data_IF_886017380370
#
_entry.id   IF_886017380370
#
_cell.length_a   1.000
_cell.length_b   1.000
_cell.length_c   1.000
_cell.angle_alpha   90.00
_cell.angle_beta   90.00
_cell.angle_gamma   90.00
#
_symmetry.space_group_name_H-M   'P 1'
#
loop_
_entity.id
_entity.type
_entity.pdbx_description
1 polymer ?
#
# COMPACT_ATOMS: atom_id res chain seq x y z
N UNK A 1 25.65 -52.04 -2.25
CA UNK A 1 24.36 -51.82 -1.32
C UNK A 1 24.45 -50.10 -0.66
N UNK A 2 24.28 -48.67 -1.63
CA UNK A 2 24.51 -47.91 -0.90
C UNK A 2 22.89 -47.07 -1.08
N UNK A 3 22.72 -46.59 0.54
CA UNK A 3 21.30 -45.93 0.64
C UNK A 3 21.60 -44.80 0.18
N UNK A 4 20.32 -44.23 -0.10
CA UNK A 4 19.76 -43.30 -0.97
C UNK A 4 19.81 -41.73 0.49
N UNK A 5 19.94 -40.75 -0.10
CA UNK A 5 19.60 -39.42 0.40
C UNK A 5 19.20 -38.36 -0.43
N UNK A 6 18.07 -38.93 -1.27
CA UNK A 6 17.56 -37.63 -1.93
C UNK A 6 17.26 -36.85 -1.30
N UNK A 7 17.41 -35.49 -0.68
CA UNK A 7 17.10 -34.01 -0.13
C UNK A 7 16.24 -33.44 -0.80
N UNK A 8 14.78 -33.96 -0.69
CA UNK A 8 13.54 -33.14 -1.27
C UNK A 8 13.50 -31.84 -0.52
N UNK A 9 14.13 -30.77 -1.02
CA UNK A 9 13.90 -29.35 -0.35
C UNK A 9 12.78 -28.73 -1.41
N UNK A 10 11.38 -28.90 -0.50
CA UNK A 10 10.47 -28.39 -1.08
C UNK A 10 10.60 -26.73 -1.02
N UNK A 11 11.00 -26.43 -1.63
CA UNK A 11 10.53 -24.73 -1.92
C UNK A 11 9.00 -24.55 -2.53
N UNK A 12 8.28 -23.88 -1.52
CA UNK A 12 6.96 -23.83 -1.42
C UNK A 12 6.97 -22.35 -2.08
N UNK A 13 7.12 -21.80 -3.33
CA UNK A 13 6.60 -20.73 -3.47
C UNK A 13 5.25 -20.51 -4.03
N UNK A 14 5.12 -19.86 -2.96
CA UNK A 14 3.65 -19.54 -2.37
C UNK A 14 3.54 -18.20 -3.20
N UNK A 15 2.97 -18.30 -3.91
CA UNK A 15 1.99 -17.93 -5.07
C UNK A 15 1.09 -16.66 -4.82
N UNK A 16 1.51 -15.36 -4.25
CA UNK A 16 0.47 -14.41 -3.37
C UNK A 16 -0.04 -13.74 -4.73
N UNK A 17 -1.17 -13.93 -5.33
CA UNK A 17 -2.08 -13.30 -5.96
C UNK A 17 -1.94 -11.46 -5.95
N UNK A 18 -1.18 -11.61 -7.28
CA UNK A 18 -0.96 -9.92 -7.50
C UNK A 18 -1.53 -8.75 -7.07
N UNK A 19 -1.55 -8.08 -6.10
CA UNK A 19 -2.43 -7.34 -5.77
C UNK A 19 -3.28 -6.32 -7.13
N UNK A 20 -4.23 -6.08 -7.08
CA UNK A 20 -4.61 -5.19 -7.74
C UNK A 20 -4.84 -3.35 -7.06
N UNK A 21 -4.28 -3.24 -8.03
CA UNK A 21 -3.38 -1.85 -7.85
C UNK A 21 -4.33 -0.50 -7.72
N UNK A 22 -5.41 -0.95 -8.72
CA UNK A 22 -6.01 0.03 -8.89
C UNK A 22 -7.37 0.10 -8.13
N UNK A 23 -8.00 -1.28 -7.61
CA UNK A 23 -8.79 -1.43 -6.31
C UNK A 23 -8.03 -1.29 -5.24
N UNK A 24 -6.30 -1.54 -4.96
CA UNK A 24 -5.92 -0.97 -3.91
C UNK A 24 -6.00 0.79 -3.46
N UNK A 25 -5.74 1.62 -4.62
CA UNK A 25 -5.91 2.91 -4.15
C UNK A 25 -7.19 3.39 -4.09
N UNK A 26 -8.52 2.51 -4.85
CA UNK A 26 -9.51 3.06 -4.43
C UNK A 26 -9.87 2.62 -3.06
N UNK A 27 -9.48 1.39 -2.44
CA UNK A 27 -9.49 0.83 -1.04
C UNK A 27 -8.83 2.37 0.03
N UNK A 28 -8.11 2.72 -0.11
CA UNK A 28 -6.81 3.43 0.23
C UNK A 28 -7.83 4.59 0.60
N UNK A 29 -8.63 5.33 -0.92
CA UNK A 29 -9.00 6.89 -1.10
C UNK A 29 -10.60 6.49 0.21
N UNK A 30 -10.79 5.40 0.27
CA UNK A 30 -12.34 5.71 0.77
C UNK A 30 -11.82 5.19 2.46
N UNK A 31 -10.81 4.52 3.22
CA UNK A 31 -10.38 4.75 3.98
C UNK A 31 -10.27 6.11 4.68
N UNK A 32 -9.49 6.86 4.07
CA UNK A 32 -9.10 8.23 3.95
C UNK A 32 -10.15 8.82 4.98
N UNK A 33 -10.85 8.50 4.23
CA UNK A 33 -12.37 9.63 4.47
C UNK A 33 -12.32 10.70 4.43
N UNK A 34 -11.56 11.16 3.41
CA UNK A 34 -11.36 12.75 2.84
C UNK A 34 -12.61 13.78 2.99
N UNK A 35 -12.85 14.60 3.82
CA UNK A 35 -13.90 15.47 3.98
C UNK A 35 -13.73 16.75 3.36
N UNK A 36 -12.60 17.27 2.29
CA UNK A 36 -12.38 18.21 2.44
C UNK A 36 -11.10 19.09 2.78
N UNK A 37 -10.57 18.70 3.87
CA UNK A 37 -9.56 18.73 4.55
C UNK A 37 -8.32 18.20 4.71
N UNK A 38 -7.49 19.43 4.96
CA UNK A 38 -6.26 18.91 4.64
C UNK A 38 -5.72 18.18 5.96
N UNK A 39 -4.70 17.23 6.16
CA UNK A 39 -4.32 16.62 7.84
C UNK A 39 -4.02 17.75 8.31
N UNK A 40 -3.14 16.98 9.56
CA UNK A 40 -2.52 17.65 10.27
C UNK A 40 -1.35 18.28 9.97
N UNK A 41 -0.77 17.03 9.33
CA UNK A 41 1.15 17.04 9.03
C UNK A 41 0.85 17.44 7.45
N UNK A 42 0.18 18.56 7.24
CA UNK A 42 0.31 18.77 5.98
C UNK A 42 -0.50 18.06 4.92
N UNK A 43 -0.74 17.09 4.81
CA UNK A 43 -1.34 15.81 3.95
C UNK A 43 -2.80 16.47 3.00
N UNK A 44 -3.09 16.04 1.76
CA UNK A 44 -4.22 16.75 0.97
C UNK A 44 -4.59 15.91 0.65
N UNK A 45 -6.03 16.08 -0.68
CA UNK A 45 -6.64 15.48 -1.48
C UNK A 45 -7.07 14.63 -0.57
N UNK A 46 -7.61 13.45 -1.59
CA UNK A 46 -8.58 12.18 -1.66
C UNK A 46 -7.82 11.35 -1.02
N UNK A 47 -6.74 11.15 -0.90
CA UNK A 47 -5.50 10.34 -0.70
C UNK A 47 -4.67 10.62 0.32
N UNK A 48 -5.03 11.96 1.06
CA UNK A 48 -4.00 12.55 1.91
C UNK A 48 -2.69 12.47 2.23
N UNK A 49 -2.27 12.80 0.81
CA UNK A 49 -0.37 12.77 0.54
C UNK A 49 0.07 13.76 1.00
N UNK A 50 1.24 13.14 1.76
CA UNK A 50 2.07 14.41 2.31
C UNK A 50 3.10 15.52 0.98
N UNK A 51 3.65 16.15 1.41
CA UNK A 51 4.35 16.81 0.57
C UNK A 51 5.78 16.47 0.34
N UNK A 52 6.09 15.19 1.10
CA UNK A 52 7.34 14.80 0.88
C UNK A 52 7.53 13.42 -0.21
N UNK A 53 5.68 13.01 0.09
CA UNK A 53 5.08 11.83 -0.88
C UNK A 53 5.37 12.34 -2.31
N UNK A 54 4.39 13.57 -2.63
CA UNK A 54 4.61 14.54 -3.60
C UNK A 54 5.82 14.59 -4.34
N UNK A 55 6.50 15.07 -3.42
CA UNK A 55 8.15 15.64 -4.47
C UNK A 55 8.59 14.30 -4.91
N UNK A 56 8.58 13.14 -4.38
CA UNK A 56 9.15 11.94 -4.76
C UNK A 56 8.86 11.57 -5.93
N UNK A 57 7.10 11.56 -6.03
CA UNK A 57 6.87 10.98 -6.94
C UNK A 57 6.00 12.18 -8.61
N UNK A 58 5.67 13.29 -8.24
CA UNK A 58 5.31 14.42 -8.84
C UNK A 58 6.27 15.35 -9.21
N UNK A 59 7.89 15.20 -9.79
CA UNK A 59 8.49 15.92 -10.28
C UNK A 59 8.28 17.70 -10.45
N UNK A 60 8.30 18.77 -10.40
CA UNK A 60 7.95 19.50 -11.23
C UNK A 60 6.28 19.95 -11.70
N UNK A 61 5.63 19.26 -10.68
CA UNK A 61 4.39 19.89 -10.46
C UNK A 61 3.74 20.22 -8.81
N UNK A 62 3.23 21.17 -8.71
CA UNK A 62 2.87 21.99 -8.04
C UNK A 62 2.26 21.40 -6.79
N UNK A 63 2.57 21.31 -5.22
CA UNK A 63 2.00 20.03 -4.08
C UNK A 63 0.43 20.76 -4.40
N UNK A 64 -0.03 21.96 -4.79
CA UNK A 64 -1.30 22.35 -4.74
C UNK A 64 -2.26 21.28 -5.66
N UNK A 65 -1.40 21.15 -6.27
CA UNK A 65 -2.33 19.65 -7.43
C UNK A 65 -2.77 18.22 -6.44
N UNK A 66 -2.27 17.92 -5.18
CA UNK A 66 -2.75 16.81 -4.85
C UNK A 66 -4.01 17.18 -3.77
N UNK A 67 -4.63 17.86 -4.20
CA UNK A 67 -6.41 18.09 -4.12
C UNK A 67 -7.03 17.90 -5.46
N UNK A 68 -6.37 17.85 -6.62
CA UNK A 68 -6.68 17.28 -8.10
C UNK A 68 -6.90 16.17 -8.23
N UNK A 69 -7.92 15.51 -8.34
CA UNK A 69 -8.64 14.11 -7.80
C UNK A 69 -7.67 12.83 -8.77
N UNK A 70 -7.52 13.52 -10.19
CA UNK A 70 -6.96 12.89 -11.03
C UNK A 70 -5.34 12.50 -11.05
N UNK A 71 -4.64 13.87 -10.76
CA UNK A 71 -3.42 14.23 -10.45
C UNK A 71 -2.87 13.11 -9.29
N UNK A 72 -3.53 13.56 -8.23
CA UNK A 72 -3.65 12.75 -6.59
C UNK A 72 -3.87 11.03 -7.07
N UNK A 73 -4.52 10.08 -7.75
CA UNK A 73 -4.33 9.16 -8.11
C UNK A 73 -3.32 9.12 -9.02
N UNK A 74 -2.73 9.52 -9.45
CA UNK A 74 -1.29 9.07 -10.31
C UNK A 74 -0.05 9.36 -9.45
N UNK A 75 -0.31 10.08 -8.56
CA UNK A 75 0.84 10.18 -7.28
C UNK A 75 0.67 8.59 -6.22
N UNK A 76 -0.72 8.35 -6.50
CA UNK A 76 -1.28 7.08 -4.84
C UNK A 76 -0.39 6.25 -5.63
N UNK A 77 -0.67 5.56 -7.22
CA UNK A 77 -0.65 4.54 -8.13
C UNK A 77 0.64 4.11 -7.68
N UNK A 78 1.77 5.61 -7.96
CA UNK A 78 3.05 5.36 -8.24
C UNK A 78 3.87 5.11 -6.91
N UNK A 79 3.01 5.46 -5.63
CA UNK A 79 3.49 5.51 -4.58
C UNK A 79 3.23 4.00 -3.82
N UNK A 80 1.96 3.36 -4.00
CA UNK A 80 1.80 1.93 -3.65
C UNK A 80 2.81 1.00 -4.74
N UNK A 81 2.98 1.29 -5.79
CA UNK A 81 4.04 0.41 -6.60
C UNK A 81 5.35 0.62 -6.09
N UNK A 82 5.66 1.67 -5.72
CA UNK A 82 7.25 2.26 -4.43
C UNK A 82 6.99 1.39 -3.58
N UNK A 83 6.06 1.07 -2.52
CA UNK A 83 6.06 1.08 -1.47
C UNK A 83 5.95 -1.15 -1.36
N UNK A 84 5.45 -1.43 -2.65
CA UNK A 84 5.22 -3.02 -2.93
C UNK A 84 7.41 -3.15 -3.52
N UNK A 85 7.75 -2.69 -4.12
CA UNK A 85 8.95 -2.29 -4.80
C UNK A 85 10.01 -2.51 -2.97
N UNK A 86 9.48 -1.86 -2.35
CA UNK A 86 10.36 -1.13 -1.44
C UNK A 86 10.29 -2.38 0.09
N UNK A 87 9.38 -3.21 0.15
CA UNK A 87 8.93 -4.42 1.29
C UNK A 87 9.50 -5.29 0.28
N UNK A 88 9.70 -5.74 -0.80
CA UNK A 88 10.45 -6.58 -1.74
C UNK A 88 11.87 -6.54 -0.92
N UNK A 89 12.12 -5.55 -1.52
CA UNK A 89 14.04 -4.86 -1.01
C UNK A 89 14.03 -5.47 0.21
N UNK A 90 13.12 -5.45 0.97
CA UNK A 90 13.94 -6.02 2.33
C UNK A 90 13.62 -7.00 2.95
N UNK A 91 12.77 -7.79 2.20
CA UNK A 91 12.43 -9.34 2.08
C UNK A 91 11.30 -9.74 3.17
N UNK A 92 10.23 -8.52 3.13
CA UNK A 92 8.68 -8.55 3.45
C UNK A 92 8.31 -8.97 2.30
N UNK A 93 7.06 -9.39 2.13
CA UNK A 93 5.97 -10.19 0.86
C UNK A 93 5.52 -8.67 1.20
N UNK A 94 5.16 -7.89 -0.40
CA UNK A 94 4.11 -6.72 -0.58
C UNK A 94 2.96 -7.34 -0.48
N UNK A 95 2.26 -8.00 0.13
CA UNK A 95 0.96 -7.96 0.42
C UNK A 95 -0.04 -6.99 0.74
N UNK A 96 -1.07 -7.11 0.11
CA UNK A 96 -2.31 -5.88 0.38
C UNK A 96 -2.10 -5.40 1.89
N UNK A 97 -2.22 -6.12 3.06
CA UNK A 97 -2.09 -5.67 4.59
C UNK A 97 -0.71 -4.77 4.22
N UNK A 98 0.64 -5.44 4.18
CA UNK A 98 1.93 -4.24 4.67
C UNK A 98 2.09 -3.42 3.78
N UNK A 99 1.37 -3.64 2.14
CA UNK A 99 1.19 -2.05 1.63
C UNK A 99 0.51 -1.12 2.26
N UNK A 100 -0.98 -1.52 2.68
CA UNK A 100 -1.37 -0.58 3.53
C UNK A 100 -1.18 -0.16 4.74
N UNK A 101 -0.70 -0.99 5.59
CA UNK A 101 0.77 -0.72 6.37
C UNK A 101 1.52 0.12 6.15
N UNK A 102 2.74 0.28 4.95
CA UNK A 102 3.77 0.83 4.64
C UNK A 102 3.08 2.51 4.52
N UNK A 103 1.47 2.34 3.60
CA UNK A 103 1.32 3.73 3.59
C UNK A 103 0.95 4.66 4.98
N UNK A 104 0.67 4.25 5.80
CA UNK A 104 0.12 5.08 7.17
C UNK A 104 0.93 4.99 8.04
N UNK A 105 2.35 3.84 7.83
CA UNK A 105 3.12 4.41 8.94
C UNK A 105 4.68 4.29 8.01
N UNK A 106 4.99 4.11 7.14
CA UNK A 106 5.52 4.46 6.31
C UNK A 106 6.81 2.92 6.22
N UNK A 107 7.81 2.87 5.56
CA UNK A 107 8.28 1.58 5.24
C UNK A 107 9.12 1.25 6.70
N UNK A 108 9.62 1.98 6.90
CA UNK A 108 10.62 1.95 8.23
C UNK A 108 9.73 1.05 9.28
N UNK A 109 9.06 1.95 9.32
CA UNK A 109 7.72 1.46 10.61
C UNK A 109 6.98 0.09 10.02
N UNK A 110 6.36 -0.40 8.90
CA UNK A 110 6.47 -2.11 8.41
C UNK A 110 7.20 -3.02 8.80
N UNK A 111 8.48 -2.22 8.56
CA UNK A 111 9.55 -3.92 7.97
C UNK A 111 10.02 -3.93 9.37
N UNK A 112 10.44 -2.87 10.42
CA UNK A 112 10.81 -2.91 11.97
C UNK A 112 9.92 -3.52 13.23
N UNK A 113 8.69 -3.96 12.42
CA UNK A 113 7.23 -4.30 13.67
C UNK A 113 7.37 -3.25 14.43
N UNK A 114 7.36 -2.19 13.89
CA UNK A 114 7.41 -0.79 14.98
C UNK A 114 6.45 0.35 14.76
N UNK A 115 5.30 -0.05 13.27
CA UNK A 115 4.15 0.38 13.43
C UNK A 115 3.07 0.73 14.57
N UNK A 116 2.83 2.15 14.69
CA UNK A 116 1.26 1.89 16.03
C UNK A 116 0.18 1.35 15.63
N UNK A 117 -0.83 0.88 16.41
CA UNK A 117 -1.80 0.12 16.85
C UNK A 117 -2.63 0.46 15.40
N UNK A 118 -2.62 2.23 15.46
CA UNK A 118 -3.73 3.03 14.44
C UNK A 118 -3.61 2.53 13.20
N UNK A 119 -2.60 2.02 12.50
CA UNK A 119 -1.63 2.17 11.19
C UNK A 119 -1.87 0.28 11.03
N UNK A 120 -2.40 -0.48 11.91
CA UNK A 120 -2.66 -1.64 11.99
C UNK A 120 -3.67 -1.99 11.93
N UNK A 121 -4.57 -1.25 12.64
CA UNK A 121 -6.07 -0.72 12.65
C UNK A 121 -6.69 -0.46 10.93
N UNK A 122 -5.59 0.82 10.26
CA UNK A 122 -6.13 1.36 8.89
C UNK A 122 -5.58 -0.03 8.16
N UNK A 123 -4.71 -0.46 8.13
CA UNK A 123 -4.43 -1.68 6.97
C UNK A 123 -5.54 -2.45 7.17
N UNK A 124 -6.12 -3.36 8.43
CA UNK A 124 -7.12 -4.25 8.45
C UNK A 124 -7.97 -3.39 7.74
N UNK A 125 -8.42 -2.16 7.68
CA UNK A 125 -9.77 -1.74 6.85
C UNK A 125 -9.89 -1.50 5.52
N UNK A 126 -8.71 -0.88 5.27
CA UNK A 126 -8.16 -1.16 3.38
C UNK A 126 -8.46 -2.51 3.02
N UNK A 127 -7.69 -3.87 3.58
CA UNK A 127 -8.01 -4.60 3.67
C UNK A 127 -9.29 -5.26 3.28
N UNK A 128 -10.39 -5.14 4.34
CA UNK A 128 -11.58 -5.05 4.65
C UNK A 128 -12.57 -4.58 3.09
N UNK A 129 -12.09 -3.15 2.62
CA UNK A 129 -12.79 -2.75 1.75
C UNK A 129 -12.55 -3.39 0.51
N UNK A 130 -10.96 -3.69 0.08
CA UNK A 130 -10.39 -3.82 -1.01
C UNK A 130 -11.96 -5.51 -1.24
N UNK A 131 -11.69 -6.39 -0.39
CA UNK A 131 -12.31 -7.68 -0.54
C UNK A 131 -13.87 -7.54 -0.92
N UNK A 132 -14.56 -6.44 0.22
CA UNK A 132 -15.50 -5.79 -0.39
C UNK A 132 -15.96 -5.66 -1.72
N UNK A 133 -15.25 -5.09 -2.62
CA UNK A 133 -15.64 -4.31 -3.81
C UNK A 133 -15.00 -5.54 -4.68
N UNK A 134 -14.53 -6.79 -4.53
CA UNK A 134 -14.47 -8.13 -6.08
C UNK A 134 -15.55 -8.80 -5.27
N UNK A 135 -16.07 -8.50 -4.29
CA UNK A 135 -17.45 -9.25 -4.34
C UNK A 135 -18.64 -8.73 -4.89
N UNK A 136 -18.73 -7.30 -4.93
CA UNK A 136 -19.62 -6.74 -5.67
C UNK A 136 -19.67 -6.56 -7.25
N UNK A 137 -18.35 -6.74 -7.43
CA UNK A 137 -18.15 -6.83 -9.39
C UNK A 137 -18.63 -8.33 -9.89
N UNK A 138 -18.75 -9.16 -8.66
CA UNK A 138 -19.31 -10.60 -9.20
C UNK A 138 -20.87 -10.71 -9.28
N UNK A 139 -21.55 -9.97 -8.60
CA UNK A 139 -23.05 -9.43 -8.90
C UNK A 139 -23.26 -8.92 -9.97
#
# INVERSE_FOLDING_TARGET
MIRAAVIFVLLVVSAHAAVDVDRLVDALREREEWNGRDGAHGERGPWQITPAVWRLHMPGISFAEARCVAVARACAVKHVNYLAAQLEARGVAPLLFNIALAWNAGINGSTRGTAPERAYHFAVAVENIYHARSRSQLR
#
